data_IF_988728747839
#
_entry.id   IF_988728747839
#
_cell.length_a   1.000
_cell.length_b   1.000
_cell.length_c   1.000
_cell.angle_alpha   90.00
_cell.angle_beta   90.00
_cell.angle_gamma   90.00
#
_symmetry.space_group_name_H-M   'P 1'
#
loop_
_entity.id
_entity.type
_entity.pdbx_description
1 polymer ?
#
# COMPACT_ATOMS: atom_id res chain seq x y z
N UNK A 1 22.27 1.50 6.30
CA UNK A 1 22.68 1.83 4.46
C UNK A 1 21.60 2.33 3.95
N UNK A 2 21.85 3.91 3.06
CA UNK A 2 20.70 4.24 2.56
C UNK A 2 20.62 3.53 1.22
N UNK A 3 19.41 3.03 1.15
CA UNK A 3 18.72 2.16 -0.29
C UNK A 3 19.15 3.46 -1.28
N UNK A 4 19.34 3.87 -2.05
CA UNK A 4 19.52 4.48 -3.50
C UNK A 4 17.95 4.85 -3.98
N UNK A 5 17.44 4.03 -3.75
CA UNK A 5 15.92 3.90 -4.68
C UNK A 5 14.60 4.16 -3.10
N UNK A 6 15.23 4.14 -1.93
CA UNK A 6 14.13 4.42 -0.86
C UNK A 6 13.70 5.46 -0.78
N UNK A 7 12.49 6.09 -0.71
CA UNK A 7 12.34 7.61 -0.40
C UNK A 7 11.10 7.74 0.65
N UNK A 8 11.67 7.81 2.19
CA UNK A 8 10.84 7.66 3.50
C UNK A 8 9.89 8.28 3.29
N UNK A 9 9.41 9.58 2.93
CA UNK A 9 8.47 10.42 2.65
C UNK A 9 7.05 10.02 1.59
N UNK A 10 7.47 8.81 0.66
CA UNK A 10 6.59 8.21 0.30
C UNK A 10 5.49 7.53 1.10
N UNK A 11 6.02 6.89 2.09
CA UNK A 11 5.94 5.83 3.03
C UNK A 11 5.27 6.47 3.63
N UNK A 12 5.20 8.13 4.39
CA UNK A 12 4.57 9.05 5.48
C UNK A 12 3.28 9.25 4.27
N UNK A 13 3.54 9.44 3.31
CA UNK A 13 2.30 9.69 2.37
C UNK A 13 1.25 8.92 2.07
N UNK A 14 1.81 7.55 2.02
CA UNK A 14 1.03 6.72 1.87
C UNK A 14 0.18 6.21 3.84
N UNK A 15 1.17 6.50 4.54
CA UNK A 15 0.25 6.74 5.78
C UNK A 15 -0.79 7.39 6.25
N UNK A 16 -0.49 8.82 5.75
CA UNK A 16 -1.42 9.73 5.70
C UNK A 16 -2.62 9.69 4.98
N UNK A 17 -2.27 9.01 3.86
CA UNK A 17 -3.54 8.33 2.84
C UNK A 17 -4.24 7.43 3.74
N UNK A 18 -3.75 5.99 4.03
CA UNK A 18 -4.46 5.43 5.00
C UNK A 18 -5.21 5.65 5.95
N UNK A 19 -4.75 6.67 7.00
CA UNK A 19 -5.28 7.46 8.05
C UNK A 19 -6.82 8.07 7.51
N UNK A 20 -6.99 9.10 6.06
CA UNK A 20 -7.55 9.32 5.90
C UNK A 20 -8.60 8.95 5.28
N UNK A 21 -8.46 7.73 5.00
CA UNK A 21 -9.60 6.55 4.48
C UNK A 21 -10.30 5.69 5.85
N UNK A 22 -9.42 5.58 6.62
CA UNK A 22 -10.13 5.59 8.34
C UNK A 22 -11.07 6.03 8.56
N UNK A 23 -10.36 7.40 8.50
CA UNK A 23 -11.27 8.57 8.90
C UNK A 23 -12.37 8.66 8.27
N UNK A 24 -12.69 9.01 7.05
CA UNK A 24 -13.69 8.70 5.92
C UNK A 24 -14.75 7.46 6.40
N UNK A 25 -14.10 6.45 6.68
CA UNK A 25 -15.59 5.35 7.42
C UNK A 25 -15.84 5.52 8.60
N UNK A 26 -15.71 6.37 9.58
CA UNK A 26 -16.03 6.28 10.76
C UNK A 26 -17.64 6.95 10.69
N UNK A 27 -17.93 7.60 9.96
CA UNK A 27 -19.20 7.82 9.56
C UNK A 27 -20.19 6.50 9.41
N UNK A 28 -19.42 5.44 8.75
CA UNK A 28 -19.76 4.53 8.15
C UNK A 28 -20.92 3.47 9.57
N UNK A 29 -19.99 3.78 10.65
CA UNK A 29 -20.33 2.83 11.52
C UNK A 29 -20.53 3.71 13.09
N UNK A 30 -20.40 5.31 13.11
CA UNK A 30 -20.55 5.85 14.44
C UNK A 30 -21.54 6.98 14.01
N UNK A 31 -23.14 6.86 13.85
CA UNK A 31 -24.21 7.72 13.81
C UNK A 31 -23.92 9.44 14.02
N UNK A 32 -23.33 9.47 15.18
CA UNK A 32 -22.77 11.05 15.59
C UNK A 32 -21.21 11.80 14.89
N UNK A 33 -20.93 10.71 13.98
CA UNK A 33 -19.30 11.07 13.46
C UNK A 33 -19.67 12.38 12.42
N UNK A 34 -18.81 13.44 12.07
CA UNK A 34 -19.17 14.45 11.27
C UNK A 34 -19.42 13.86 9.24
N UNK A 35 -20.48 14.07 8.98
CA UNK A 35 -20.26 13.63 7.52
C UNK A 35 -19.14 14.28 6.51
N UNK A 36 -18.53 15.48 7.38
CA UNK A 36 -17.30 16.12 6.59
C UNK A 36 -16.15 15.21 6.43
N UNK A 37 -15.85 13.86 7.20
CA UNK A 37 -14.25 13.34 7.18
C UNK A 37 -14.83 12.07 6.42
N UNK A 38 -16.14 11.97 5.80
CA UNK A 38 -16.44 10.95 5.04
C UNK A 38 -16.14 10.86 3.36
N UNK A 39 -15.68 12.12 2.97
CA UNK A 39 -15.55 12.35 1.62
C UNK A 39 -14.28 12.44 1.21
N UNK A 40 -13.12 12.27 2.05
CA UNK A 40 -11.84 12.49 1.66
C UNK A 40 -11.01 10.97 1.41
N UNK A 41 -11.83 9.97 1.32
CA UNK A 41 -11.84 8.48 1.16
C UNK A 41 -11.28 8.40 -0.72
N UNK A 42 -12.03 8.75 -1.14
CA UNK A 42 -11.80 9.17 -2.82
C UNK A 42 -10.59 9.71 -3.02
N UNK A 43 -10.04 10.62 -2.90
CA UNK A 43 -8.58 11.42 -2.68
C UNK A 43 -7.45 10.56 -2.54
N UNK A 44 -7.79 9.79 -1.07
CA UNK A 44 -6.64 9.44 -0.90
C UNK A 44 -6.38 7.55 -0.80
N UNK A 45 -7.87 7.21 -1.89
CA UNK A 45 -7.57 6.11 -2.86
C UNK A 45 -7.01 6.71 -4.43
N UNK A 46 -7.16 7.96 -4.68
CA UNK A 46 -6.51 8.26 -5.65
C UNK A 46 -5.14 8.46 -5.75
N UNK A 47 -4.30 9.07 -4.47
CA UNK A 47 -2.84 9.04 -4.08
C UNK A 47 -2.59 7.29 -4.12
N UNK A 48 -2.82 6.56 -3.45
CA UNK A 48 -2.32 5.13 -3.73
C UNK A 48 -2.06 4.89 -5.14
N UNK A 49 -3.14 5.26 -5.94
CA UNK A 49 -2.55 4.33 -7.24
C UNK A 49 -1.78 5.59 -8.18
N UNK A 50 -1.91 6.84 -7.89
CA UNK A 50 -0.81 7.71 -8.27
C UNK A 50 0.68 7.17 -7.78
N UNK A 51 0.83 6.84 -6.23
CA UNK A 51 1.95 6.33 -6.07
C UNK A 51 2.17 5.01 -6.44
N UNK A 52 1.38 4.24 -6.77
CA UNK A 52 1.48 2.91 -7.45
C UNK A 52 2.48 2.96 -8.81
N UNK A 53 1.73 3.60 -9.59
CA UNK A 53 2.18 4.12 -10.88
C UNK A 53 3.40 4.58 -10.71
N UNK A 54 3.71 5.28 -9.97
CA UNK A 54 4.94 6.41 -10.00
C UNK A 54 6.05 5.16 -9.09
N UNK A 55 6.22 4.27 -8.38
CA UNK A 55 6.88 3.15 -7.77
C UNK A 55 7.40 2.38 -8.84
N UNK A 56 6.30 1.76 -9.63
CA UNK A 56 6.42 0.75 -10.40
C UNK A 56 7.11 1.50 -11.49
N UNK A 57 6.92 2.54 -11.95
CA UNK A 57 8.37 3.14 -13.23
C UNK A 57 9.41 3.63 -12.94
N UNK A 58 9.68 4.02 -11.16
CA UNK A 58 10.58 4.30 -10.86
C UNK A 58 11.85 3.11 -10.03
N UNK A 59 11.41 2.14 -10.03
CA UNK A 59 12.20 1.03 -9.69
C UNK A 59 11.89 0.17 -10.58
N UNK A 60 11.06 0.03 -11.73
CA UNK A 60 11.33 -1.18 -12.82
C UNK A 60 11.44 -0.47 -14.21
N UNK A 61 11.06 0.58 -14.22
CA UNK A 61 11.22 1.30 -16.08
C UNK A 61 12.61 1.51 -16.20
N UNK A 62 13.28 1.61 -15.50
CA UNK A 62 14.87 1.55 -16.13
C UNK A 62 15.69 -0.11 -16.55
N UNK A 63 14.91 -0.99 -15.77
CA UNK A 63 15.07 -1.95 -15.87
C UNK A 63 15.03 -2.89 -17.20
N UNK A 64 15.75 -3.99 -17.64
CA UNK A 64 15.61 -4.41 -18.80
C UNK A 64 14.38 -5.52 -18.70
N UNK A 65 13.52 -5.46 -19.63
CA UNK A 65 12.28 -5.88 -19.65
C UNK A 65 12.73 -7.39 -20.61
N UNK A 66 12.68 -8.37 -19.71
CA UNK A 66 12.92 -9.60 -19.57
C UNK A 66 12.13 -10.46 -19.55
N UNK A 67 11.45 -11.80 -19.91
CA UNK A 67 10.54 -12.30 -19.28
C UNK A 67 10.59 -12.56 -17.53
N UNK A 68 12.12 -12.97 -17.30
CA UNK A 68 12.40 -13.28 -15.39
C UNK A 68 11.97 -12.01 -15.11
N UNK A 69 12.00 -11.28 -15.22
CA UNK A 69 12.03 -9.60 -14.11
C UNK A 69 10.77 -9.35 -14.36
N UNK A 70 9.35 -9.82 -15.61
CA UNK A 70 8.49 -10.06 -15.61
C UNK A 70 7.93 -10.29 -14.67
N UNK A 71 8.19 -11.76 -14.65
CA UNK A 71 7.52 -13.03 -13.84
C UNK A 71 8.46 -12.29 -12.60
N UNK A 72 9.30 -11.94 -11.92
CA UNK A 72 9.82 -11.71 -10.85
C UNK A 72 8.93 -10.26 -10.23
N UNK A 73 8.75 -9.21 -11.46
CA UNK A 73 7.56 -8.75 -11.01
C UNK A 73 5.97 -8.89 -10.35
N UNK A 74 5.55 -9.80 -11.45
CA UNK A 74 4.22 -10.18 -11.36
C UNK A 74 3.62 -10.83 -9.87
N UNK A 75 5.02 -11.77 -9.54
CA UNK A 75 4.65 -12.71 -8.58
C UNK A 75 5.09 -11.64 -7.16
N UNK A 76 6.06 -10.52 -7.10
CA UNK A 76 6.19 -10.14 -5.77
C UNK A 76 5.23 -8.75 -5.91
N UNK A 77 4.22 -8.50 -6.66
CA UNK A 77 3.27 -7.92 -6.48
C UNK A 77 1.79 -8.83 -6.12
N UNK A 78 1.71 -9.63 -6.57
CA UNK A 78 0.65 -10.75 -6.33
C UNK A 78 0.73 -11.11 -4.76
N UNK A 79 2.24 -11.50 -4.30
CA UNK A 79 2.27 -12.17 -2.86
C UNK A 79 2.19 -10.81 -1.96
N UNK A 80 2.13 -9.78 -2.55
CA UNK A 80 1.87 -8.58 -1.43
C UNK A 80 0.31 -7.88 -1.40
N UNK A 81 -0.32 -8.46 -2.21
CA UNK A 81 -1.69 -8.18 -2.76
C UNK A 81 -2.54 -9.07 -1.28
N UNK A 82 -2.63 -10.48 -2.78
CA UNK A 82 -3.28 -11.43 -3.02
C UNK A 82 -4.12 -12.16 -1.58
N UNK A 83 -2.82 -12.17 -0.69
CA UNK A 83 -3.04 -13.04 0.73
C UNK A 83 -3.84 -12.34 1.86
N UNK A 84 -3.44 -11.26 2.03
CA UNK A 84 -3.87 -10.49 2.85
C UNK A 84 -5.38 -9.92 2.60
N UNK A 85 -5.85 -9.40 1.26
CA UNK A 85 -6.90 -9.54 0.52
C UNK A 85 -7.74 -10.02 0.47
N UNK A 86 -7.28 -11.86 0.59
CA UNK A 86 -8.44 -13.04 0.38
C UNK A 86 -8.33 -13.57 2.04
N UNK A 87 -7.51 -12.75 2.96
CA UNK A 87 -7.86 -12.89 4.29
C UNK A 87 -8.80 -11.50 4.85
N UNK A 88 -8.42 -10.90 4.09
CA UNK A 88 -9.79 -9.59 4.35
C UNK A 88 -11.36 -10.09 4.20
N UNK A 89 -11.14 -10.83 2.66
CA UNK A 89 -12.09 -11.38 2.30
C UNK A 89 -12.99 -12.10 3.02
N UNK A 90 -11.86 -13.64 3.58
CA UNK A 90 -12.63 -14.04 4.43
C UNK A 90 -13.26 -13.69 5.79
N UNK A 91 -12.69 -12.88 6.47
CA UNK A 91 -13.08 -12.55 7.67
C UNK A 91 -14.32 -11.40 7.39
N UNK A 92 -14.69 -10.95 6.01
CA UNK A 92 -16.10 -9.95 5.69
C UNK A 92 -16.79 -11.04 5.87
N UNK A 93 -16.69 -12.40 4.86
CA UNK A 93 -17.69 -13.14 4.35
C UNK A 93 -18.24 -14.21 5.73
N UNK A 94 -17.46 -13.84 6.57
CA UNK A 94 -17.73 -14.78 8.12
C UNK A 94 -18.66 -13.79 8.92
N UNK A 95 -18.19 -12.66 9.03
CA UNK A 95 -19.04 -11.64 9.86
C UNK A 95 -20.13 -11.28 8.62
N UNK A 96 -20.23 -11.48 7.90
CA UNK A 96 -21.49 -11.26 6.97
C UNK A 96 -22.60 -12.44 7.23
N UNK A 97 -22.27 -13.86 7.83
CA UNK A 97 -22.56 -15.12 8.01
C UNK A 97 -23.35 -15.05 9.20
N UNK A 98 -22.99 -14.08 9.93
CA UNK A 98 -23.03 -14.01 11.41
C UNK A 98 -24.66 -13.58 11.56
N UNK A 99 -25.21 -14.53 12.49
CA UNK A 99 -26.85 -13.84 12.76
C UNK A 99 -27.22 -13.04 13.27
N UNK A 100 -27.61 -11.67 13.33
CA UNK A 100 -27.75 -10.80 14.45
C UNK A 100 -26.66 -9.98 14.21
N UNK A 101 -25.70 -9.78 13.13
CA UNK A 101 -24.48 -8.87 13.47
C UNK A 101 -24.87 -7.68 12.52
N UNK A 102 -25.21 -7.77 11.37
CA UNK A 102 -25.85 -6.53 10.47
C UNK A 102 -24.55 -6.01 9.65
N UNK A 103 -23.52 -7.03 9.42
CA UNK A 103 -22.56 -5.91 8.78
C UNK A 103 -22.15 -5.13 8.17
N UNK A 104 -22.08 -3.90 8.06
CA UNK A 104 -22.38 -2.60 6.98
C UNK A 104 -22.00 -2.91 5.52
N UNK A 105 -20.79 -3.88 5.67
CA UNK A 105 -20.50 -4.13 4.19
C UNK A 105 -20.28 -5.39 3.95
N UNK A 106 -21.66 -5.84 3.50
CA UNK A 106 -21.34 -7.67 3.49
C UNK A 106 -21.16 -7.91 1.99
N UNK A 107 -20.29 -8.96 2.36
CA UNK A 107 -20.41 -10.52 1.39
C UNK A 107 -21.59 -11.21 1.32
N UNK A 108 -22.42 -11.00 0.51
CA UNK A 108 -23.66 -12.00 0.71
C UNK A 108 -23.88 -13.81 -0.10
N UNK A 109 -23.82 -14.16 0.13
CA UNK A 109 -23.86 -15.39 -0.30
C UNK A 109 -22.71 -16.29 -1.28
N UNK A 110 -22.84 -16.96 -1.65
CA UNK A 110 -21.38 -17.81 -2.45
C UNK A 110 -21.24 -16.97 -3.50
N UNK A 111 -21.78 -16.65 -4.54
CA UNK A 111 -21.48 -16.04 -6.15
C UNK A 111 -21.04 -14.85 -5.89
N UNK A 112 -21.59 -14.27 -4.76
CA UNK A 112 -20.79 -12.77 -4.38
C UNK A 112 -19.17 -12.99 -3.84
N UNK A 113 -19.29 -14.24 -2.49
CA UNK A 113 -18.35 -14.38 -2.30
C UNK A 113 -16.93 -14.57 -3.10
N UNK A 114 -17.35 -15.98 -4.28
CA UNK A 114 -16.56 -16.45 -5.07
C UNK A 114 -16.05 -14.74 -6.33
N UNK A 115 -17.24 -14.09 -6.44
CA UNK A 115 -16.67 -12.72 -7.35
C UNK A 115 -15.43 -11.86 -6.62
N UNK A 116 -15.38 -11.85 -5.35
CA UNK A 116 -14.35 -11.34 -4.64
C UNK A 116 -13.25 -12.82 -4.98
N UNK A 117 -13.36 -13.85 -4.33
CA UNK A 117 -12.05 -14.42 -4.71
C UNK A 117 -10.96 -14.20 -5.99
N UNK A 118 -11.71 -13.81 -6.90
CA UNK A 118 -11.74 -14.04 -8.06
C UNK A 118 -11.22 -12.20 -8.78
N UNK A 119 -11.43 -11.54 -7.91
CA UNK A 119 -11.27 -10.11 -8.21
C UNK A 119 -12.20 -9.16 -9.29
N UNK A 120 -13.47 -10.39 -9.17
CA UNK A 120 -14.69 -9.12 -9.71
C UNK A 120 -15.86 -8.88 -8.43
N UNK A 121 -15.85 -8.74 -7.40
CA UNK A 121 -16.26 -7.86 -6.39
C UNK A 121 -15.79 -6.65 -5.80
N UNK A 122 -16.46 -5.86 -5.40
CA UNK A 122 -16.86 -4.95 -5.23
C UNK A 122 -17.17 -4.08 -3.92
N UNK A 123 -17.63 -5.05 -2.73
CA UNK A 123 -17.98 -4.61 -1.37
C UNK A 123 -17.38 -3.61 -0.46
N UNK A 124 -17.63 -3.61 -0.07
CA UNK A 124 -17.21 -2.17 0.77
C UNK A 124 -15.57 -1.29 0.29
N UNK A 125 -14.33 -1.19 1.26
CA UNK A 125 -13.02 -1.02 0.44
C UNK A 125 -12.66 -1.81 -0.46
N UNK A 126 -13.15 -3.15 -0.76
CA UNK A 126 -12.63 -4.28 -1.85
C UNK A 126 -12.29 -3.60 -3.45
N UNK A 127 -13.38 -2.37 -3.76
CA UNK A 127 -13.42 -2.09 -5.15
C UNK A 127 -12.42 -1.64 -5.47
N UNK A 128 -11.06 -1.00 -4.71
CA UNK A 128 -10.09 -0.50 -5.03
C UNK A 128 -8.86 -1.37 -5.50
N UNK A 129 -9.36 -2.98 -5.29
CA UNK A 129 -8.32 -3.84 -5.25
C UNK A 129 -8.04 -4.24 -6.33
N UNK A 130 -9.33 -4.71 -7.47
CA UNK A 130 -8.88 -5.51 -8.85
C UNK A 130 -8.38 -3.82 -9.46
N UNK A 131 -8.93 -2.89 -9.91
CA UNK A 131 -7.75 -1.93 -10.38
C UNK A 131 -6.66 -1.79 -10.16
N UNK A 132 -6.44 -2.08 -9.74
CA UNK A 132 -4.72 -2.10 -8.75
C UNK A 132 -3.95 -3.69 -9.52
N UNK A 133 -4.55 -4.67 -9.40
CA UNK A 133 -4.17 -6.03 -10.11
C UNK A 133 -4.29 -6.00 -11.66
N UNK A 134 -5.08 -5.10 -12.17
CA UNK A 134 -5.22 -5.06 -13.46
C UNK A 134 -4.47 -4.14 -14.05
N UNK A 135 -4.03 -3.39 -13.19
CA UNK A 135 -2.85 -2.39 -13.67
C UNK A 135 -1.67 -2.87 -13.79
N UNK A 136 -1.23 -3.95 -12.77
CA UNK A 136 0.13 -4.53 -12.44
C UNK A 136 0.12 -5.68 -13.85
N UNK A 137 -0.89 -6.38 -14.02
CA UNK A 137 -1.09 -6.96 -15.61
C UNK A 137 -0.75 -5.98 -16.54
N UNK A 138 -1.14 -4.55 -16.92
CA UNK A 138 -0.79 -4.12 -17.87
C UNK A 138 0.30 -2.89 -17.49
N UNK A 139 1.27 -3.17 -16.43
CA UNK A 139 2.65 -2.36 -16.33
C UNK A 139 3.46 -2.59 -17.05
N UNK A 140 3.65 -4.67 -17.58
CA UNK A 140 4.82 -4.69 -18.47
C UNK A 140 4.81 -4.05 -19.55
N UNK A 141 3.78 -3.69 -20.46
CA UNK A 141 3.44 -2.91 -21.14
C UNK A 141 3.88 -1.19 -21.54
N UNK A 142 3.46 -0.96 -20.26
CA UNK A 142 3.94 -0.36 -20.08
C UNK A 142 5.28 0.20 -19.59
N UNK A 143 6.03 -0.60 -18.87
CA UNK A 143 7.65 -0.74 -18.60
C UNK A 143 8.16 -0.95 -20.10
N UNK A 144 7.93 -2.07 -21.09
CA UNK A 144 8.42 -1.91 -22.41
C UNK A 144 8.43 -0.37 -22.61
N UNK A 145 7.65 0.57 -23.15
CA UNK A 145 7.17 1.62 -23.79
C UNK A 145 8.42 2.93 -23.30
N UNK A 146 8.28 2.87 -21.70
CA UNK A 146 8.94 3.10 -20.65
C UNK A 146 10.70 2.76 -20.87
N UNK A 147 10.97 1.98 -21.16
CA UNK A 147 12.37 1.29 -21.36
C UNK A 147 12.99 1.83 -22.66
N UNK A 148 11.77 1.77 -24.00
CA UNK A 148 12.51 2.18 -25.34
C UNK A 148 11.54 3.04 -25.79
N UNK A 149 11.28 4.17 -25.52
CA UNK A 149 9.58 5.19 -25.24
C UNK A 149 10.05 5.42 -26.96
N UNK A 150 11.22 5.78 -28.00
CA UNK A 150 11.58 5.86 -29.16
C UNK A 150 10.73 4.99 -30.14
N UNK A 151 10.80 3.62 -30.08
CA UNK A 151 10.62 2.02 -30.04
C UNK A 151 8.90 2.21 -30.16
N UNK A 152 8.50 2.16 -29.02
CA UNK A 152 6.94 2.31 -28.81
C UNK A 152 6.36 3.43 -28.45
N UNK A 153 6.75 4.70 -29.08
CA UNK A 153 5.92 6.10 -29.21
C UNK A 153 4.64 5.96 -29.99
N UNK A 154 4.23 4.65 -30.57
CA UNK A 154 2.74 4.41 -31.36
C UNK A 154 1.98 4.35 -30.20
N UNK A 155 2.73 2.98 -29.45
CA UNK A 155 1.96 2.37 -28.04
C UNK A 155 1.21 3.65 -26.74
N UNK A 156 2.68 4.71 -26.78
CA UNK A 156 2.49 5.80 -25.52
C UNK A 156 1.72 6.72 -26.33
N UNK A 157 0.70 6.70 -27.38
CA UNK A 157 0.31 8.29 -27.84
C UNK A 157 -0.98 7.14 -27.88
N UNK A 158 -0.84 6.13 -28.27
CA UNK A 158 -2.39 4.64 -28.03
C UNK A 158 -2.93 5.37 -26.67
N UNK A 159 -2.06 5.26 -25.62
CA UNK A 159 -2.30 5.35 -23.69
C UNK A 159 -2.80 6.58 -24.16
N UNK A 160 -2.41 7.61 -23.85
CA UNK A 160 -2.31 8.96 -24.17
C UNK A 160 -3.53 9.34 -24.68
N UNK A 161 -4.22 9.00 -25.84
CA UNK A 161 -5.16 8.92 -26.31
C UNK A 161 -6.43 8.25 -25.31
N UNK A 162 -6.44 6.83 -25.19
CA UNK A 162 -7.13 6.17 -24.27
C UNK A 162 -7.44 7.14 -23.23
N UNK A 163 -6.67 7.87 -22.29
CA UNK A 163 -7.53 8.19 -20.92
C UNK A 163 -7.50 9.49 -20.99
N UNK A 164 -7.18 10.65 -22.40
CA UNK A 164 -7.83 11.29 -23.03
C UNK A 164 -8.83 11.41 -23.14
N UNK A 165 -9.66 10.59 -24.35
CA UNK A 165 -11.19 9.91 -24.32
C UNK A 165 -11.75 9.62 -23.32
N UNK A 166 -11.30 8.48 -22.44
CA UNK A 166 -12.48 7.94 -21.32
C UNK A 166 -12.24 9.41 -19.77
N UNK A 167 -10.82 9.88 -20.03
CA UNK A 167 -11.24 11.47 -19.22
C UNK A 167 -12.49 12.79 -19.70
N UNK A 168 -12.93 12.53 -21.59
CA UNK A 168 -13.53 13.58 -21.78
C UNK A 168 -15.05 13.35 -21.94
N UNK A 169 -15.44 12.04 -21.94
CA UNK A 169 -16.17 11.20 -22.27
C UNK A 169 -16.55 10.45 -21.19
N UNK A 170 -16.14 10.32 -20.26
CA UNK A 170 -16.63 9.93 -18.98
C UNK A 170 -16.92 8.47 -19.06
N UNK A 171 -16.57 7.69 -19.74
CA UNK A 171 -17.03 5.84 -20.39
C UNK A 171 -17.47 5.41 -18.93
N UNK A 172 -19.05 5.36 -18.73
CA UNK A 172 -19.50 4.25 -17.82
C UNK A 172 -19.02 2.98 -17.80
N UNK A 173 -18.24 2.61 -16.36
CA UNK A 173 -17.68 1.31 -16.28
C UNK A 173 -17.94 1.11 -14.32
N UNK A 174 -18.20 -0.11 -14.57
CA UNK A 174 -17.95 -0.99 -13.30
C UNK A 174 -17.00 -0.30 -12.43
N UNK A 175 -16.94 0.35 -10.86
CA UNK A 175 -16.04 0.83 -10.61
C UNK A 175 -14.38 0.44 -9.99
N UNK A 176 -15.08 -1.45 -10.58
CA UNK A 176 -13.41 -2.09 -10.07
C UNK A 176 -13.00 -2.23 -11.70
N UNK A 177 -13.15 -1.26 -12.87
CA UNK A 177 -12.77 -1.17 -13.81
C UNK A 177 -11.75 -0.32 -13.73
N UNK A 178 -10.11 -0.51 -14.19
CA UNK A 178 -9.00 -0.02 -14.47
C UNK A 178 -8.83 0.99 -14.90
N UNK A 179 -10.17 1.23 -16.29
CA UNK A 179 -9.94 2.24 -16.98
C UNK A 179 -10.02 3.83 -16.44
N UNK A 180 -11.53 3.85 -15.82
CA UNK A 180 -11.95 5.27 -15.00
C UNK A 180 -10.39 5.54 -14.20
N UNK A 181 -9.44 4.54 -13.60
CA UNK A 181 -8.70 4.98 -12.65
C UNK A 181 -6.69 5.04 -12.93
N UNK A 182 -7.17 4.30 -14.76
CA UNK A 182 -5.76 4.09 -15.53
C UNK A 182 -5.14 6.04 -15.61
N UNK A 183 -5.87 7.12 -15.68
CA UNK A 183 -5.17 8.05 -15.37
C UNK A 183 -4.18 8.76 -13.83
N UNK A 184 -4.75 8.08 -12.72
CA UNK A 184 -3.79 8.04 -11.77
C UNK A 184 -2.75 7.11 -11.97
N UNK A 185 -2.88 5.96 -12.27
CA UNK A 185 -1.71 5.02 -12.36
C UNK A 185 -0.43 5.23 -13.51
N UNK A 186 -0.90 6.23 -14.64
CA UNK A 186 -0.54 6.39 -16.01
C UNK A 186 0.41 7.95 -15.62
N UNK A 187 0.01 8.90 -14.96
CA UNK A 187 0.48 10.21 -14.54
C UNK A 187 1.63 9.87 -13.20
N UNK A 188 1.39 8.92 -12.50
CA UNK A 188 1.85 8.77 -11.65
C UNK A 188 3.00 7.77 -12.15
N UNK A 189 3.20 6.88 -12.87
CA UNK A 189 4.29 5.85 -13.65
C UNK A 189 5.35 7.28 -14.48
N UNK A 190 4.27 8.03 -14.89
CA UNK A 190 5.52 9.51 -15.86
C UNK A 190 5.90 10.08 -14.87
N UNK A 191 5.65 10.85 -13.90
CA UNK A 191 6.19 11.11 -12.93
C UNK A 191 7.69 10.79 -12.10
N UNK A 192 7.20 8.74 -12.25
CA UNK A 192 8.37 8.29 -11.20
C UNK A 192 9.57 7.61 -11.84
N UNK A 193 8.67 7.73 -13.65
CA UNK A 193 9.90 7.54 -15.21
C UNK A 193 11.02 9.03 -14.75
N UNK A 194 9.91 10.14 -14.50
CA UNK A 194 10.90 11.57 -14.86
C UNK A 194 12.28 11.47 -13.62
N UNK A 195 11.52 11.20 -12.57
CA UNK A 195 12.06 11.05 -11.29
C UNK A 195 13.27 10.70 -11.42
N UNK A 196 13.24 9.40 -12.16
CA UNK A 196 14.69 8.18 -12.08
C UNK A 196 15.54 8.72 -13.66
N UNK A 197 15.51 9.87 -13.80
CA UNK A 197 16.24 10.49 -15.01
C UNK A 197 17.24 12.15 -14.20
N UNK A 198 16.98 11.34 -13.00
CA UNK A 198 17.58 12.52 -11.79
C UNK A 198 17.44 14.24 -12.48
N UNK A 199 17.47 15.34 -11.82
CA UNK A 199 18.23 16.40 -12.49
C UNK A 199 18.89 17.23 -11.23
N UNK A 200 19.53 18.01 -11.60
CA UNK A 200 20.71 19.02 -10.37
C UNK A 200 19.49 19.54 -9.59
N UNK A 201 18.39 19.61 -9.96
CA UNK A 201 17.18 20.88 -8.75
C UNK A 201 17.40 20.16 -7.38
N UNK A 202 17.46 21.14 -6.29
CA UNK A 202 17.44 20.53 -4.72
C UNK A 202 16.24 21.52 -4.56
N UNK A 203 15.46 20.76 -3.81
CA UNK A 203 14.27 21.40 -3.10
C UNK A 203 14.73 22.36 -2.13
N UNK A 204 13.75 23.26 -2.06
CA UNK A 204 13.82 24.42 -0.90
C UNK A 204 13.14 24.20 0.12
N UNK A 205 13.14 25.10 0.98
CA UNK A 205 12.52 24.97 2.53
C UNK A 205 10.61 25.36 1.67
N UNK A 206 10.57 26.30 0.92
CA UNK A 206 9.51 26.74 0.32
C UNK A 206 8.61 25.82 -0.55
N UNK A 207 9.65 25.03 -1.50
CA UNK A 207 9.40 24.02 -2.04
C UNK A 207 7.89 22.96 -1.03
N UNK A 208 9.22 22.71 0.13
CA UNK A 208 8.36 21.64 1.15
C UNK A 208 6.62 22.43 1.81
N UNK A 209 7.31 23.48 2.03
CA UNK A 209 5.39 24.53 2.59
C UNK A 209 4.59 24.55 1.45
N UNK A 210 4.97 25.07 0.02
CA UNK A 210 3.90 24.31 -1.00
C UNK A 210 3.53 22.84 -1.14
N UNK A 211 4.54 22.11 -1.40
CA UNK A 211 4.11 20.55 -1.45
C UNK A 211 3.50 20.12 -0.65
N UNK A 212 2.85 20.70 0.89
CA UNK A 212 2.06 20.36 1.68
C UNK A 212 0.87 20.78 1.86
N UNK A 213 1.07 22.51 1.05
CA UNK A 213 -0.08 23.08 1.02
C UNK A 213 -0.90 22.37 0.04
N UNK A 214 -0.69 22.41 -1.20
CA UNK A 214 -0.86 21.31 -2.19
C UNK A 214 -1.50 20.36 -2.03
N UNK A 215 -1.00 19.36 -1.20
CA UNK A 215 -1.29 18.14 -0.26
C UNK A 215 -2.27 18.49 0.52
N UNK A 216 -2.55 19.26 1.49
CA UNK A 216 -3.89 20.05 2.65
C UNK A 216 -5.06 20.40 1.71
N UNK A 217 -4.37 21.25 0.54
CA UNK A 217 -5.54 21.78 -0.82
C UNK A 217 -6.23 20.32 -1.06
N UNK A 218 -5.39 19.35 -1.84
CA UNK A 218 -5.88 18.16 -2.64
C UNK A 218 -7.40 17.25 -2.15
N UNK A 219 -7.22 17.24 -0.67
CA UNK A 219 -8.07 16.68 0.42
C UNK A 219 -9.32 17.51 0.89
N UNK A 220 -9.21 19.17 0.49
CA UNK A 220 -9.97 20.15 1.49
C UNK A 220 -10.73 20.69 0.16
N UNK A 221 -10.49 21.06 -1.24
CA UNK A 221 -10.70 21.66 -2.15
C UNK A 221 -12.00 21.05 -2.43
N UNK A 222 -12.23 20.24 -2.93
CA UNK A 222 -13.29 19.39 -3.00
C UNK A 222 -14.65 20.26 -2.22
N UNK A 223 -14.22 19.65 -0.68
CA UNK A 223 -15.63 20.34 0.56
C UNK A 223 -15.73 21.62 0.75
N UNK A 224 -14.54 22.56 0.12
CA UNK A 224 -14.73 24.03 0.56
C UNK A 224 -14.62 24.88 0.04
N UNK A 225 -14.62 24.51 -1.37
CA UNK A 225 -14.99 25.10 -2.97
C UNK A 225 -15.76 24.51 -3.68
N UNK A 226 -16.07 23.13 -4.00
CA UNK A 226 -16.88 22.43 -5.36
C UNK A 226 -18.33 22.09 -4.39
N UNK A 227 -18.36 21.95 -2.88
CA UNK A 227 -18.90 21.43 -2.43
C UNK A 227 -19.15 19.80 -3.07
N UNK A 228 -20.50 19.38 -2.43
CA UNK A 228 -20.70 17.56 -2.94
C UNK A 228 -20.69 17.21 -4.05
N UNK A 229 -19.23 17.13 -5.05
CA UNK A 229 -19.68 16.90 -6.39
C UNK A 229 -19.03 15.23 -6.24
N UNK A 230 -19.93 14.78 -7.35
CA UNK A 230 -19.72 13.41 -7.36
C UNK A 230 -18.88 12.63 -8.31
N UNK A 231 -17.63 13.46 -8.92
CA UNK A 231 -16.89 13.87 -10.29
C UNK A 231 -15.58 13.82 -9.80
N UNK A 232 -14.88 12.93 -8.25
CA UNK A 232 -13.64 13.31 -8.18
C UNK A 232 -12.76 12.35 -9.12
N UNK A 233 -12.88 11.42 -9.93
CA UNK A 233 -12.22 10.82 -10.67
C UNK A 233 -12.16 11.23 -12.41
N UNK A 234 -11.45 12.03 -12.31
CA UNK A 234 -11.08 13.44 -13.34
C UNK A 234 -9.71 13.58 -13.80
N UNK A 235 -9.17 13.77 -14.80
CA UNK A 235 -8.15 14.54 -15.15
C UNK A 235 -7.56 15.06 -14.35
N UNK A 236 -7.75 16.06 -13.92
CA UNK A 236 -7.34 17.22 -12.86
C UNK A 236 -6.87 16.51 -12.04
N UNK A 237 -8.00 15.79 -11.06
CA UNK A 237 -7.18 15.43 -9.75
C UNK A 237 -6.21 14.36 -10.02
N UNK A 238 -6.24 12.83 -10.94
CA UNK A 238 -5.39 12.16 -11.32
C UNK A 238 -3.26 12.93 -11.40
N UNK A 239 -4.16 14.39 -12.37
CA UNK A 239 -2.88 14.75 -12.68
C UNK A 239 -2.08 15.49 -11.49
N UNK A 240 -3.43 16.21 -10.47
CA UNK A 240 -3.00 16.86 -8.56
C UNK A 240 -1.87 15.67 -8.17
N UNK A 241 -2.72 14.76 -8.39
CA UNK A 241 -2.20 13.82 -7.42
C UNK A 241 -0.59 13.00 -7.68
N UNK A 242 -0.44 13.09 -8.79
CA UNK A 242 0.79 12.40 -9.68
C UNK A 242 1.56 13.72 -9.06
N UNK A 243 1.38 15.07 -9.06
CA UNK A 243 2.44 16.66 -8.63
C UNK A 243 2.84 16.16 -7.51
N UNK A 244 2.14 15.60 -6.74
CA UNK A 244 2.25 15.46 -5.18
C UNK A 244 2.93 14.45 -5.40
N UNK A 245 2.60 13.91 -5.60
CA UNK A 245 3.59 12.03 -5.55
C UNK A 245 4.79 12.68 -5.94
N UNK A 246 5.31 13.72 -7.26
CA UNK A 246 6.67 13.75 -7.56
C UNK A 246 6.89 14.68 -6.97
N UNK A 247 6.47 15.76 -6.21
CA UNK A 247 7.66 17.01 -5.12
C UNK A 247 7.62 16.40 -4.31
N UNK A 248 6.49 15.03 -3.51
CA UNK A 248 7.11 14.67 -2.18
C UNK A 248 8.49 13.57 -2.52
N UNK A 249 8.80 13.08 -3.96
CA UNK A 249 9.78 11.82 -3.82
C UNK A 249 10.27 12.96 -3.97
N UNK A 250 10.82 14.32 -4.29
CA UNK A 250 11.82 14.67 -4.68
C UNK A 250 12.68 15.48 -2.73
N UNK A 251 12.33 14.79 -1.65
CA UNK A 251 11.95 15.02 -0.64
C UNK A 251 12.29 16.48 0.09
N UNK A 252 11.46 17.45 -0.38
CA UNK A 252 11.95 18.77 -0.06
C UNK A 252 11.92 19.34 1.98
N UNK A 253 12.92 19.90 2.70
CA UNK A 253 13.34 19.84 3.88
C UNK A 253 11.85 19.31 4.77
N UNK A 254 10.99 20.52 5.14
CA UNK A 254 10.12 20.71 5.30
C UNK A 254 8.81 19.28 5.37
N UNK A 255 8.64 19.01 3.66
CA UNK A 255 8.07 18.33 3.76
C UNK A 255 8.08 16.66 4.38
N UNK A 256 9.81 16.87 4.40
CA UNK A 256 10.42 15.19 4.79
C UNK A 256 10.50 15.46 6.16
N UNK A 257 10.83 16.11 6.93
CA UNK A 257 10.44 16.52 8.23
C UNK A 257 9.38 15.82 8.63
N UNK A 258 8.31 16.40 8.51
CA UNK A 258 6.84 15.95 8.31
C UNK A 258 6.55 14.55 7.90
N UNK A 259 6.42 14.23 6.59
CA UNK A 259 5.92 13.08 6.02
C UNK A 259 7.19 11.73 6.17
N UNK A 260 8.19 12.43 6.68
CA UNK A 260 9.00 11.20 6.74
C UNK A 260 9.51 11.16 8.14
N UNK A 261 8.57 11.25 9.35
CA UNK A 261 8.22 11.57 10.49
C UNK A 261 8.22 9.96 10.77
N UNK A 262 8.88 9.25 12.13
CA UNK A 262 8.52 7.71 12.40
C UNK A 262 7.04 7.51 12.38
N UNK A 263 6.40 7.99 13.31
CA UNK A 263 5.17 7.66 12.84
C UNK A 263 3.90 7.92 11.81
N UNK A 264 4.18 8.43 10.63
CA UNK A 264 3.71 8.37 9.59
C UNK A 264 4.42 7.42 8.78
N UNK A 265 5.71 7.11 8.16
CA UNK A 265 6.22 6.20 8.24
C UNK A 265 5.83 4.40 8.75
N UNK A 266 5.40 4.82 10.05
CA UNK A 266 4.84 3.40 10.65
C UNK A 266 3.73 3.38 10.08
N UNK A 267 2.38 3.92 10.04
CA UNK A 267 1.78 4.02 9.15
C UNK A 267 1.70 3.31 7.77
N UNK A 268 2.17 4.32 7.14
CA UNK A 268 2.63 3.58 5.30
C UNK A 268 3.66 2.35 5.48
N UNK A 269 3.56 1.58 6.40
CA UNK A 269 4.25 0.12 6.34
C UNK A 269 2.93 -0.65 6.74
N UNK A 270 2.47 0.17 7.23
CA UNK A 270 1.06 -1.16 7.83
C UNK A 270 -0.18 -0.43 6.84
N UNK A 271 -0.02 0.32 6.27
CA UNK A 271 -0.81 1.22 5.42
C UNK A 271 -2.07 -0.02 4.52
N UNK A 272 -1.54 -0.82 4.10
CA UNK A 272 -2.17 -2.12 3.17
C UNK A 272 -3.36 -2.72 4.35
N UNK A 273 -2.71 -3.42 5.30
CA UNK A 273 -3.26 -3.89 5.89
C UNK A 273 -4.60 -3.20 6.93
N UNK A 274 -4.38 -1.53 7.37
CA UNK A 274 -5.29 -1.06 7.58
C UNK A 274 -6.10 -0.66 6.92
N UNK A 275 -5.37 -0.49 5.37
CA UNK A 275 -7.01 -0.33 3.98
C UNK A 275 -7.84 -1.62 4.25
N UNK A 276 -7.69 -2.44 4.32
CA UNK A 276 -8.31 -3.88 4.11
C UNK A 276 -9.13 -4.32 5.62
N UNK A 277 -8.41 -4.03 6.66
CA UNK A 277 -9.38 -4.53 8.08
C UNK A 277 -9.53 -3.39 8.53
N UNK A 278 -9.76 -1.82 8.14
CA UNK A 278 -10.19 -0.59 9.39
C UNK A 278 -11.93 -0.76 9.69
N UNK A 279 -12.50 -1.45 8.89
CA UNK A 279 -14.24 -1.42 8.17
C UNK A 279 -14.57 -2.56 9.25
N UNK A 280 -14.29 -3.77 9.46
CA UNK A 280 -14.57 -4.87 10.45
C UNK A 280 -14.08 -5.02 11.41
N UNK A 281 -13.04 -3.97 11.84
CA UNK A 281 -12.35 -3.74 13.07
C UNK A 281 -13.19 -2.93 13.80
N UNK A 282 -12.97 -1.59 13.26
CA UNK A 282 -13.87 -0.82 14.24
C UNK A 282 -15.39 -1.10 14.25
N UNK A 283 -16.38 -2.04 13.27
CA UNK A 283 -17.45 -2.33 13.42
C UNK A 283 -17.47 -3.58 14.64
N UNK A 284 -15.99 -4.69 14.32
CA UNK A 284 -16.46 -4.76 15.85
C UNK A 284 -15.82 -4.28 17.05
N UNK A 285 -15.66 -3.59 17.47
CA UNK A 285 -15.37 -2.30 18.65
C UNK A 285 -16.27 -1.73 18.99
N UNK A 286 -17.52 -0.97 18.12
CA UNK A 286 -18.24 -0.76 17.93
C UNK A 286 -19.65 -1.23 18.83
N UNK A 287 -19.83 -2.24 18.42
CA UNK A 287 -20.19 -3.72 18.28
C UNK A 287 -20.49 -4.48 19.94
N UNK A 288 -19.00 -4.15 19.91
CA UNK A 288 -18.77 -4.96 21.75
C UNK A 288 -18.71 -4.06 22.73
N UNK A 289 -18.82 -2.03 22.70
CA UNK A 289 -18.45 -1.57 23.48
C UNK A 289 -19.33 -0.40 23.36
N UNK A 290 -20.68 -0.23 22.31
CA UNK A 290 -21.30 0.61 22.08
C UNK A 290 -22.25 0.87 23.26
N UNK A 291 -22.65 -0.26 24.09
CA UNK A 291 -23.30 -0.17 25.62
C UNK A 291 -22.33 0.53 26.66
N UNK A 292 -21.20 0.12 26.72
CA UNK A 292 -19.99 0.51 27.92
C UNK A 292 -19.62 2.35 27.99
N UNK A 293 -19.66 2.67 27.05
CA UNK A 293 -18.55 4.44 26.73
C UNK A 293 -19.47 5.15 25.79
N UNK A 294 -19.61 7.00 26.00
CA UNK A 294 -19.87 7.49 25.54
C UNK A 294 -19.02 7.17 23.75
N UNK A 295 -20.02 7.59 22.35
CA UNK A 295 -19.64 7.47 21.32
C UNK A 295 -17.80 8.56 20.90
N UNK A 296 -18.29 9.17 21.16
CA UNK A 296 -16.27 9.75 20.91
C UNK A 296 -15.01 9.33 21.91
N UNK A 297 -15.00 8.74 22.70
CA UNK A 297 -14.58 7.90 23.27
C UNK A 297 -14.71 6.39 22.82
N UNK A 298 -15.88 5.70 22.00
CA UNK A 298 -15.86 4.68 21.48
C UNK A 298 -15.07 4.79 20.01
N UNK A 299 -15.18 6.31 19.76
CA UNK A 299 -14.35 6.52 18.17
C UNK A 299 -13.25 6.28 18.05
N UNK A 300 -12.37 6.78 19.40
CA UNK A 300 -10.71 6.66 20.02
C UNK A 300 -10.39 5.54 19.91
N UNK A 301 -11.36 4.88 20.47
CA UNK A 301 -11.15 3.33 21.45
C UNK A 301 -10.63 2.50 19.73
N UNK A 302 -11.80 2.73 19.31
CA UNK A 302 -11.79 1.94 17.57
C UNK A 302 -10.14 2.44 16.67
N UNK A 303 -10.55 3.75 16.51
CA UNK A 303 -8.89 4.52 15.51
C UNK A 303 -7.60 3.45 16.42
N UNK A 304 -7.87 3.44 17.52
CA UNK A 304 -6.49 2.77 18.21
C UNK A 304 -6.31 1.57 17.97
N UNK A 305 -7.08 0.40 18.43
CA UNK A 305 -7.86 -1.12 18.01
C UNK A 305 -7.45 -1.08 16.51
N UNK A 306 -7.81 -0.23 15.48
CA UNK A 306 -7.62 -0.50 14.31
C UNK A 306 -6.31 -0.54 13.41
N UNK A 307 -5.88 0.57 14.23
CA UNK A 307 -4.34 0.95 13.81
C UNK A 307 -3.61 -0.56 14.45
N UNK A 308 -3.57 -0.72 15.79
CA UNK A 308 -2.93 -1.91 16.50
C UNK A 308 -3.44 -3.53 15.66
N UNK A 309 -4.30 -3.76 15.33
CA UNK A 309 -4.94 -4.93 14.67
C UNK A 309 -4.05 -5.20 13.16
N UNK A 310 -4.28 -3.81 12.74
CA UNK A 310 -3.55 -3.53 11.08
C UNK A 310 -2.47 -4.07 11.13
N UNK A 311 -1.43 -3.65 12.80
CA UNK A 311 -0.18 -3.98 12.94
C UNK A 311 0.16 -5.25 13.27
N UNK A 312 -0.54 -5.78 14.12
CA UNK A 312 -0.47 -7.19 14.16
C UNK A 312 -0.98 -8.15 12.85
N UNK A 313 -2.20 -7.97 12.14
CA UNK A 313 -1.98 -8.70 10.98
C UNK A 313 -0.90 -8.31 9.68
N UNK A 314 -0.48 -7.30 9.41
CA UNK A 314 0.48 -6.73 8.60
C UNK A 314 2.00 -7.87 9.22
N UNK A 315 1.72 -8.34 10.57
CA UNK A 315 3.18 -9.05 11.29
C UNK A 315 3.25 -10.18 11.18
N UNK A 316 1.83 -10.92 10.88
CA UNK A 316 1.12 -12.42 11.13
C UNK A 316 0.93 -12.73 9.56
N UNK A 317 0.11 -12.06 8.88
CA UNK A 317 0.19 -12.29 7.55
C UNK A 317 0.29 -11.24 6.33
N UNK A 318 0.46 -10.04 6.48
CA UNK A 318 1.11 -9.73 5.14
C UNK A 318 2.49 -10.13 4.93
N UNK A 319 3.37 -9.93 6.05
CA UNK A 319 4.93 -10.23 5.74
C UNK A 319 5.38 -11.66 5.79
N UNK A 320 4.60 -12.81 6.35
CA UNK A 320 4.96 -14.51 6.31
C UNK A 320 4.94 -14.41 4.79
N UNK A 321 3.05 -14.11 4.50
CA UNK A 321 2.67 -14.82 3.66
C UNK A 321 3.61 -13.88 1.95
N UNK A 322 3.48 -13.04 2.15
CA UNK A 322 4.83 -12.33 1.12
C UNK A 322 5.67 -13.17 1.37
N UNK A 323 6.76 -13.25 2.55
CA UNK A 323 8.43 -14.21 2.59
C UNK A 323 8.08 -15.45 1.63
N UNK A 324 6.98 -15.92 2.02
CA UNK A 324 6.98 -17.31 2.10
C UNK A 324 6.65 -17.76 0.30
N UNK A 325 5.54 -16.55 -0.95
CA UNK A 325 5.23 -16.98 -1.94
C UNK A 325 6.83 -16.50 -2.39
N UNK A 326 7.03 -15.53 -2.28
CA UNK A 326 8.29 -14.75 -3.09
C UNK A 326 9.53 -15.94 -2.68
N UNK A 327 9.68 -16.68 -1.82
CA UNK A 327 10.89 -17.55 -1.34
C UNK A 327 10.67 -19.10 -2.15
N UNK A 328 9.43 -19.30 -2.30
CA UNK A 328 8.73 -20.32 -3.27
C UNK A 328 9.05 -20.53 -4.59
N UNK A 329 8.70 -18.96 -5.13
CA UNK A 329 9.14 -18.86 -6.35
C UNK A 329 10.87 -18.67 -6.73
N UNK A 330 11.62 -17.90 -6.22
CA UNK A 330 13.04 -17.74 -6.09
C UNK A 330 13.54 -19.51 -6.10
N UNK A 331 13.05 -20.08 -5.32
CA UNK A 331 13.94 -21.54 -5.15
C UNK A 331 13.49 -22.72 -6.54
N UNK A 332 12.00 -22.49 -6.61
CA UNK A 332 11.77 -22.95 -8.42
C UNK A 332 12.29 -22.23 -9.27
N UNK A 333 12.29 -20.83 -9.55
CA UNK A 333 13.50 -20.28 -10.57
C UNK A 333 14.66 -20.86 -10.21
N UNK A 334 15.31 -20.98 -9.30
CA UNK A 334 16.69 -21.86 -9.04
C UNK A 334 17.11 -22.85 -9.49
N UNK A 335 15.65 -24.00 -9.42
CA UNK A 335 15.96 -24.94 -9.69
C UNK A 335 15.75 -25.09 -11.31
N UNK A 336 14.41 -24.28 -11.90
CA UNK A 336 14.80 -24.55 -13.92
C UNK A 336 15.70 -23.48 -14.39
N UNK A 337 16.30 -23.00 -13.70
CA UNK A 337 17.74 -22.14 -14.67
C UNK A 337 18.48 -22.40 -14.17
N UNK A 338 19.01 -22.93 -13.35
CA UNK A 338 20.33 -23.77 -12.73
C UNK A 338 21.30 -22.37 -12.65
N UNK A 339 20.63 -20.84 -12.20
CA UNK A 339 21.65 -19.70 -12.49
C UNK A 339 21.50 -19.44 -10.95
N UNK A 340 22.56 -19.41 -9.41
CA UNK A 340 22.79 -19.18 -8.73
C UNK A 340 22.03 -17.55 -8.66
N UNK A 341 21.20 -17.73 -7.16
CA UNK A 341 20.94 -16.01 -7.08
C UNK A 341 22.28 -15.33 -6.76
N UNK A 342 21.86 -14.04 -7.64
CA UNK A 342 23.46 -13.23 -7.18
C UNK A 342 23.51 -12.95 -5.76
N UNK A 343 24.32 -13.19 -5.77
CA UNK A 343 25.45 -13.00 -3.69
C UNK A 343 24.80 -11.64 -3.31
N UNK A 344 24.45 -10.73 -4.19
CA UNK A 344 23.49 -9.44 -3.71
C UNK A 344 22.60 -9.79 -3.09
N UNK A 345 21.44 -10.67 -3.87
CA UNK A 345 19.91 -10.55 -3.30
C UNK A 345 20.29 -11.75 -1.82
N UNK A 346 21.24 -12.63 -1.78
CA UNK A 346 21.41 -13.48 -0.98
C UNK A 346 21.59 -12.44 0.11
N UNK A 347 23.04 -11.79 0.02
CA UNK A 347 23.23 -10.84 1.35
C UNK A 347 22.37 -9.90 1.70
N UNK A 348 20.85 -9.24 0.64
CA UNK A 348 19.93 -8.47 0.77
C UNK A 348 18.71 -8.92 1.89
N UNK A 349 18.62 -10.92 1.62
CA UNK A 349 17.85 -11.14 2.41
C UNK A 349 18.22 -11.35 3.97
N UNK A 350 19.80 -11.74 3.81
CA UNK A 350 20.44 -12.24 4.99
C UNK A 350 20.22 -10.48 5.99
N UNK A 351 20.84 -9.46 5.21
CA UNK A 351 20.52 -8.51 5.96
C UNK A 351 18.95 -8.18 6.54
N UNK A 352 17.81 -7.95 6.03
CA UNK A 352 16.78 -8.28 6.24
C UNK A 352 16.19 -9.09 7.18
N UNK A 353 17.14 -10.09 7.42
CA UNK A 353 16.70 -10.71 8.33
C UNK A 353 17.53 -10.54 9.62
N UNK A 354 18.60 -9.83 9.51
CA UNK A 354 19.33 -9.58 10.79
C UNK A 354 18.52 -8.07 11.26
N UNK A 355 18.46 -7.30 10.57
CA UNK A 355 17.53 -5.63 10.95
C UNK A 355 16.06 -6.41 11.35
N UNK A 356 15.49 -7.79 10.86
CA UNK A 356 14.52 -8.05 11.51
C UNK A 356 14.92 -8.94 13.22
N UNK A 357 15.15 -9.24 13.34
CA UNK A 357 16.01 -9.43 14.54
C UNK A 357 16.82 -9.02 15.38
N UNK A 358 17.08 -7.86 15.04
CA UNK A 358 17.46 -6.58 15.85
C UNK A 358 16.40 -5.50 16.32
N UNK A 359 15.32 -6.00 15.54
CA UNK A 359 14.10 -5.24 15.99
C UNK A 359 13.25 -5.91 16.89
N UNK A 360 12.88 -7.54 16.39
CA UNK A 360 12.85 -8.20 17.70
C UNK A 360 13.39 -8.36 19.14
N UNK A 361 14.51 -8.29 19.02
CA UNK A 361 15.85 -8.35 20.36
C UNK A 361 15.44 -6.54 20.92
N UNK A 362 15.00 -6.06 20.07
CA UNK A 362 15.16 -4.22 20.82
C UNK A 362 13.82 -4.15 20.99
N UNK A 363 12.72 -4.99 20.78
CA UNK A 363 11.46 -4.69 21.21
C UNK A 363 11.25 -5.46 22.17
N UNK A 364 11.56 -6.76 22.76
CA UNK A 364 11.70 -7.71 24.39
C UNK A 364 11.85 -7.10 25.08
N UNK A 365 10.75 -7.11 26.07
CA UNK A 365 11.45 -6.72 28.00
C UNK A 365 12.85 -6.53 28.29
N UNK A 366 13.48 -6.18 29.25
CA UNK A 366 14.44 -6.32 29.52
C UNK A 366 14.90 -7.74 30.30
N UNK A 367 13.55 -8.40 31.00
CA UNK A 367 13.74 -9.66 31.35
C UNK A 367 14.11 -10.52 30.52
N UNK A 368 13.53 -10.54 29.37
CA UNK A 368 14.24 -11.40 28.13
C UNK A 368 15.15 -11.58 27.91
N UNK A 369 16.02 -10.67 27.78
CA UNK A 369 17.08 -10.94 27.24
C UNK A 369 18.06 -11.30 27.81
N UNK A 370 18.14 -11.33 29.05
CA UNK A 370 18.92 -12.07 29.99
C UNK A 370 19.09 -13.66 30.52
N UNK A 371 17.87 -13.75 29.90
CA UNK A 371 17.39 -15.44 29.92
C UNK A 371 17.80 -16.09 28.29
N UNK A 372 18.43 -15.01 27.45
CA UNK A 372 18.27 -15.37 26.20
C UNK A 372 20.04 -15.82 25.61
N UNK A 373 20.33 -15.01 26.82
CA UNK A 373 22.06 -14.43 27.02
C UNK A 373 22.75 -15.93 27.18
N UNK A 374 21.85 -15.75 28.54
CA UNK A 374 22.16 -16.87 29.68
C UNK A 374 22.60 -18.30 29.45
N UNK A 375 21.27 -18.86 28.20
CA UNK A 375 21.40 -19.68 27.68
C UNK A 375 22.41 -20.28 26.54
N UNK A 376 22.58 -19.05 25.73
CA UNK A 376 23.68 -19.22 24.52
C UNK A 376 24.98 -19.52 25.40
N UNK A 377 25.72 -18.99 26.61
CA UNK A 377 26.81 -19.26 27.16
C UNK A 377 26.82 -20.72 27.81
N UNK A 378 25.54 -21.28 27.97
CA UNK A 378 25.69 -23.06 28.32
C UNK A 378 25.59 -23.56 27.51
N UNK A 379 25.31 -23.37 26.22
CA UNK A 379 25.36 -24.63 25.18
C UNK A 379 26.81 -24.24 24.79
N UNK A 380 27.63 -23.36 24.87
CA UNK A 380 29.20 -23.05 24.28
C UNK A 380 29.77 -24.03 24.97
N UNK A 381 30.02 -24.24 26.51
CA UNK A 381 30.49 -25.22 27.13
C UNK A 381 30.51 -26.74 27.10
N UNK A 382 29.44 -27.12 26.54
CA UNK A 382 29.04 -28.74 26.17
C UNK A 382 30.03 -29.44 25.36
N UNK A 383 29.90 -28.43 24.53
CA UNK A 383 30.56 -28.72 22.71
C UNK A 383 32.35 -28.78 22.85
N UNK A 384 32.65 -28.10 23.94
CA UNK A 384 34.40 -28.12 23.96
C UNK A 384 34.73 -29.71 25.21
N UNK A 385 33.71 -29.89 25.82
CA UNK A 385 34.09 -30.93 26.53
C UNK A 385 34.17 -32.53 25.43
N UNK A 386 33.10 -32.58 25.17
CA UNK A 386 33.45 -33.84 23.74
C UNK A 386 34.42 -33.76 23.01
N UNK A 387 35.08 -32.83 22.48
CA UNK A 387 36.81 -32.37 21.44
C UNK A 387 37.89 -33.20 22.65
N UNK A 388 37.73 -33.42 23.95
CA UNK A 388 39.03 -33.45 24.39
C UNK A 388 38.96 -35.28 25.08
N UNK A 389 37.73 -36.38 25.09
CA UNK A 389 37.89 -37.48 25.29
C UNK A 389 37.96 -38.16 24.23
#
# INVERSE_FOLDING_TARGET
MNRPDYIPSLDGLRGIAALLVVLAHVGLIFPTASAHLTTMGSEAVGLFFALSGFLMAHLYGSRPVTKENVLDFLVSRFARIYPVYLAAVLLVAILSGMQNLDFVQPITGGTDFIRHVFLLGSSGVFWSIPPEIQFYLLFPILWLCLARPQRYRGMIVGFTVVVVVDGLLDLPGPGIMLLSKLPYFLFGALAGKMHSYGDNWTPSALTGIFTLFLLAAFFTYRHLVLGFSPEFWSLQSAFAAAIIVALVARQPPIAVHVLAAAPMRFLGTISFSLYLFHVPIMFLVHRSFESLMPEASLIAVALVIAVGGAWFLHETIEVPSRRLLVGLWQHHRWRVTGRDIPAERIERAILDLQETEKRLLSSAPADTAVELQEGADHDGDRGDQKRRA
#
